data_IF_651089618224
#
_entry.id   IF_651089618224
#
_cell.length_a   1.000
_cell.length_b   1.000
_cell.length_c   1.000
_cell.angle_alpha   90.00
_cell.angle_beta   90.00
_cell.angle_gamma   90.00
#
_symmetry.space_group_name_H-M   'P 1'
#
loop_
_entity.id
_entity.type
_entity.pdbx_description
1 polymer ?
#
# COMPACT_ATOMS: atom_id res chain seq x y z
N UNK A 1 7.97 -5.95 -10.33
CA UNK A 1 9.09 -4.82 -10.18
C UNK A 1 9.15 -4.19 -11.38
N UNK A 2 9.69 -4.97 -12.90
CA UNK A 2 10.07 -4.05 -13.87
C UNK A 2 8.78 -3.12 -14.14
N UNK A 3 7.36 -3.52 -13.67
CA UNK A 3 6.20 -2.48 -14.40
C UNK A 3 6.19 -1.22 -13.75
N UNK A 4 6.74 -1.45 -12.04
CA UNK A 4 6.59 -0.33 -11.08
C UNK A 4 8.01 0.92 -11.31
N UNK A 5 8.78 -0.17 -11.94
CA UNK A 5 10.32 0.74 -12.34
C UNK A 5 10.50 1.43 -13.74
N UNK A 6 9.75 0.34 -14.80
CA UNK A 6 9.92 0.69 -16.43
C UNK A 6 8.95 1.41 -17.03
N UNK A 7 8.01 1.52 -16.11
CA UNK A 7 6.51 1.47 -16.53
C UNK A 7 5.98 0.70 -17.89
N UNK A 8 6.59 -0.59 -18.04
CA UNK A 8 6.59 -1.23 -18.75
C UNK A 8 6.35 -2.42 -18.77
N UNK A 9 5.71 -3.40 -19.66
CA UNK A 9 6.01 -5.29 -19.30
C UNK A 9 5.45 -5.63 -20.87
N UNK A 10 6.37 -6.60 -21.14
CA UNK A 10 6.54 -7.68 -21.90
C UNK A 10 5.94 -8.81 -21.85
N UNK A 11 4.88 -9.01 -22.55
CA UNK A 11 4.07 -10.71 -22.41
C UNK A 11 4.89 -11.59 -23.14
N UNK A 12 4.52 -13.22 -22.82
CA UNK A 12 5.16 -13.84 -23.48
C UNK A 12 5.42 -14.34 -25.14
N UNK A 13 4.38 -13.47 -25.70
CA UNK A 13 4.18 -13.33 -26.94
C UNK A 13 4.85 -12.03 -27.93
N UNK A 14 5.61 -11.79 -26.58
CA UNK A 14 6.71 -10.63 -27.45
C UNK A 14 6.28 -8.93 -27.06
N UNK A 15 4.82 -8.68 -26.90
CA UNK A 15 3.96 -7.75 -26.96
C UNK A 15 4.39 -6.64 -25.65
N UNK A 16 4.92 -5.57 -25.83
CA UNK A 16 5.08 -4.79 -24.82
C UNK A 16 4.05 -3.96 -24.74
N UNK A 17 3.54 -3.66 -23.52
CA UNK A 17 2.50 -2.78 -23.21
C UNK A 17 3.57 -1.56 -22.01
N UNK A 18 2.70 -0.41 -22.34
CA UNK A 18 3.38 1.14 -21.83
C UNK A 18 1.97 1.38 -20.76
N UNK A 19 2.46 1.58 -19.76
CA UNK A 19 2.06 1.70 -18.15
C UNK A 19 2.23 3.60 -17.55
N UNK A 20 3.22 4.31 -18.33
CA UNK A 20 3.51 5.49 -18.39
C UNK A 20 2.16 6.39 -17.86
N UNK A 21 1.08 6.19 -18.31
CA UNK A 21 -0.25 7.01 -18.75
C UNK A 21 -0.99 6.01 -17.58
N UNK A 22 -0.98 5.40 -16.42
CA UNK A 22 -1.74 4.28 -15.84
C UNK A 22 -1.36 4.86 -14.19
N UNK A 23 -2.13 4.85 -13.60
CA UNK A 23 -2.37 4.44 -12.23
C UNK A 23 -2.62 2.98 -11.56
N UNK A 24 -1.57 2.81 -10.89
CA UNK A 24 -1.64 0.81 -10.64
C UNK A 24 -1.95 1.32 -9.27
N UNK A 25 -3.13 0.59 -9.02
CA UNK A 25 -3.70 0.73 -7.64
C UNK A 25 -3.13 -0.72 -6.98
N UNK A 26 -2.46 -1.12 -5.97
CA UNK A 26 -2.54 -2.30 -5.34
C UNK A 26 -3.66 -2.23 -4.26
N UNK A 27 -4.35 -3.47 -3.74
CA UNK A 27 -5.03 -3.43 -2.69
C UNK A 27 -4.53 -4.65 -1.61
N UNK A 28 -4.32 -4.44 -0.23
CA UNK A 28 -3.98 -5.86 0.79
C UNK A 28 -4.66 -5.58 1.97
N UNK A 29 -5.50 -6.70 2.29
CA UNK A 29 -5.89 -6.96 3.82
C UNK A 29 -4.80 -7.14 5.14
N UNK A 30 -3.04 -6.65 4.99
CA UNK A 30 -2.40 -6.71 6.00
C UNK A 30 -2.80 -5.70 6.49
N UNK A 31 -2.27 -6.17 8.31
CA UNK A 31 -2.71 -4.98 9.29
C UNK A 31 -4.19 -4.65 9.33
N UNK A 32 -5.03 -5.12 8.97
CA UNK A 32 -6.47 -4.94 9.09
C UNK A 32 -6.96 -5.00 10.67
N UNK A 33 -6.78 -5.85 11.03
CA UNK A 33 -6.79 -5.97 12.34
C UNK A 33 -6.21 -5.34 13.66
N UNK A 34 -5.42 -3.79 13.02
CA UNK A 34 -5.14 -2.66 13.37
C UNK A 34 -6.02 -1.62 13.60
N UNK A 35 -6.68 -1.93 12.39
CA UNK A 35 -7.73 -1.02 11.89
C UNK A 35 -8.98 -0.95 12.33
N UNK A 36 -9.60 -1.95 13.16
CA UNK A 36 -10.73 -2.61 13.93
C UNK A 36 -10.09 -1.82 15.41
N UNK A 37 -9.55 -1.96 15.82
CA UNK A 37 -9.17 -2.02 17.59
C UNK A 37 -8.70 -0.79 18.11
N UNK A 38 -9.30 0.21 17.30
CA UNK A 38 -8.62 2.01 17.35
C UNK A 38 -9.68 3.11 17.45
N UNK A 39 -10.78 2.56 18.78
CA UNK A 39 -11.78 2.87 18.69
C UNK A 39 -11.51 4.25 20.49
N UNK A 40 -10.03 4.34 20.24
CA UNK A 40 -9.92 5.78 21.72
C UNK A 40 -10.33 6.82 21.22
N UNK A 41 -11.46 6.98 21.85
CA UNK A 41 -12.28 8.46 21.74
C UNK A 41 -11.54 9.32 22.44
N UNK A 42 -10.16 9.34 23.00
CA UNK A 42 -9.44 10.24 23.65
C UNK A 42 -8.45 10.97 22.58
N UNK A 43 -8.33 10.69 21.43
CA UNK A 43 -7.12 11.42 20.46
C UNK A 43 -8.38 12.00 19.39
N UNK A 44 -7.55 13.14 19.15
CA UNK A 44 -7.99 13.55 17.34
C UNK A 44 -8.12 12.35 16.04
N UNK A 45 -9.05 12.49 15.14
CA UNK A 45 -9.00 11.36 14.42
C UNK A 45 -8.28 11.63 13.48
N UNK A 46 -7.10 12.54 13.49
CA UNK A 46 -6.08 12.41 12.19
C UNK A 46 -4.66 12.11 13.54
N UNK A 47 -4.32 12.17 14.93
CA UNK A 47 -3.78 11.05 15.45
C UNK A 47 -4.49 10.06 14.90
N UNK A 48 -5.18 9.62 15.51
CA UNK A 48 -6.09 7.98 15.49
C UNK A 48 -5.74 7.42 14.11
N UNK A 49 -5.67 8.33 13.12
CA UNK A 49 -5.46 7.64 11.64
C UNK A 49 -3.81 7.40 11.56
N UNK A 50 -2.80 8.28 11.53
CA UNK A 50 -1.47 8.31 12.04
C UNK A 50 -0.90 6.98 12.72
N UNK A 51 -1.61 7.15 13.80
CA UNK A 51 -1.16 5.61 14.90
C UNK A 51 -1.74 4.29 14.02
N UNK A 52 -3.01 4.50 13.29
CA UNK A 52 -3.21 3.05 12.64
C UNK A 52 -2.55 2.90 11.00
N UNK A 53 -2.07 4.19 10.68
CA UNK A 53 -1.33 4.24 9.11
C UNK A 53 0.33 3.50 9.88
N UNK A 54 0.58 3.86 11.03
CA UNK A 54 2.20 3.39 11.32
C UNK A 54 2.33 1.70 11.64
N UNK A 55 1.04 1.18 12.26
CA UNK A 55 0.87 0.19 12.93
C UNK A 55 0.59 -1.27 11.50
N UNK A 56 -0.32 -0.60 10.32
CA UNK A 56 -0.54 -1.26 9.45
C UNK A 56 0.74 -1.16 8.61
N UNK A 57 1.58 -0.11 8.56
CA UNK A 57 2.87 0.14 7.66
C UNK A 57 3.85 -0.89 8.25
N UNK A 58 4.28 -1.35 9.94
CA UNK A 58 4.75 -1.95 10.11
C UNK A 58 4.67 -3.50 9.91
N UNK A 59 3.22 -4.28 10.12
CA UNK A 59 2.79 -5.00 9.73
C UNK A 59 3.50 -5.45 8.09
N UNK A 60 3.36 -4.38 7.32
CA UNK A 60 3.28 -4.43 5.85
C UNK A 60 4.83 -4.61 5.43
N UNK A 61 5.69 -4.38 6.25
CA UNK A 61 6.99 -4.04 6.38
C UNK A 61 7.40 -5.77 6.80
N UNK A 62 6.83 -6.45 7.58
CA UNK A 62 7.12 -7.92 7.50
C UNK A 62 6.41 -8.94 6.37
N UNK A 63 5.57 -8.43 6.13
CA UNK A 63 4.78 -9.15 4.44
C UNK A 63 5.95 -9.01 3.68
N UNK A 64 5.78 -7.65 3.26
CA UNK A 64 6.72 -7.58 1.37
C UNK A 64 7.89 -7.02 1.92
N UNK A 65 8.98 -7.46 1.00
CA UNK A 65 10.20 -7.27 0.71
C UNK A 65 10.50 -5.32 0.32
N UNK A 66 11.71 -5.06 1.25
CA UNK A 66 11.95 -3.37 0.99
C UNK A 66 12.05 -3.20 -0.44
N UNK A 67 12.58 -3.69 -1.31
CA UNK A 67 12.37 -3.23 -2.68
C UNK A 67 10.79 -3.18 -3.14
N UNK A 68 9.95 -4.15 -2.86
CA UNK A 68 8.58 -3.44 -3.11
C UNK A 68 8.27 -2.57 -2.35
N UNK A 69 8.42 -2.38 -1.39
CA UNK A 69 8.04 -1.28 -0.61
C UNK A 69 8.45 0.44 -1.15
N UNK A 70 9.43 0.30 -1.37
CA UNK A 70 10.72 1.22 -2.10
C UNK A 70 10.09 1.67 -3.36
N UNK A 71 8.85 1.20 -4.17
CA UNK A 71 8.61 1.63 -5.57
C UNK A 71 6.80 1.91 -5.25
N UNK A 72 6.73 2.09 -3.98
CA UNK A 72 4.67 2.51 -3.99
C UNK A 72 5.54 4.20 -3.58
N UNK A 73 4.57 5.17 -4.55
CA UNK A 73 4.65 6.20 -3.87
C UNK A 73 4.00 6.66 -2.75
N UNK A 74 2.85 6.24 -2.51
CA UNK A 74 1.82 6.30 -1.25
C UNK A 74 1.27 5.20 -0.67
N UNK A 75 0.78 5.51 0.64
CA UNK A 75 0.21 4.31 1.21
C UNK A 75 -1.20 4.62 1.17
N UNK A 76 -2.01 4.20 0.90
CA UNK A 76 -3.23 4.78 1.76
C UNK A 76 -4.38 3.61 2.64
N UNK A 77 -4.54 4.54 3.90
CA UNK A 77 -5.22 3.26 5.10
C UNK A 77 -6.56 3.79 4.83
N UNK A 78 -7.39 2.59 4.76
CA UNK A 78 -9.15 2.87 4.69
C UNK A 78 -9.56 2.79 6.07
N UNK A 79 -10.40 3.44 6.50
CA UNK A 79 -11.10 3.62 7.74
C UNK A 79 -12.44 2.65 8.22
N UNK A 80 -12.64 2.06 8.88
CA UNK A 80 -14.20 1.43 8.69
C UNK A 80 -15.34 2.25 8.66
N UNK A 81 -15.92 1.60 8.03
CA UNK A 81 -17.37 2.22 7.36
C UNK A 81 -18.16 2.49 8.72
#
# INVERSE_FOLDING_TARGET
LQILDDGRVTDSQGRTVSFTNTVIIMTSNVGSQYILNTDDETLSKDATYETIKERVMEAARTVFRPEFMNRVDEYIVFQPL
#
